data_IF_750793627544
#
_entry.id   IF_750793627544
#
_cell.length_a   1.000
_cell.length_b   1.000
_cell.length_c   1.000
_cell.angle_alpha   90.00
_cell.angle_beta   90.00
_cell.angle_gamma   90.00
#
_symmetry.space_group_name_H-M   'P 1'
#
loop_
_entity.id
_entity.type
_entity.pdbx_description
1 polymer ?
#
# COMPACT_ATOMS: atom_id res chain seq x y z
N UNK A 1 6.57 -9.48 0.42
CA UNK A 1 8.09 -8.91 0.22
C UNK A 1 8.60 -7.99 0.61
N UNK A 2 8.96 -7.51 2.14
CA UNK A 2 8.69 -6.36 2.29
C UNK A 2 10.04 -5.42 2.04
N UNK A 3 9.31 -3.98 1.59
CA UNK A 3 10.01 -2.86 1.06
C UNK A 3 11.19 -2.30 1.84
N UNK A 4 10.75 -2.78 3.12
CA UNK A 4 12.15 -1.49 3.99
C UNK A 4 12.88 -2.53 4.19
N UNK A 5 14.08 -2.84 3.97
CA UNK A 5 14.84 -4.44 4.12
C UNK A 5 15.72 -3.61 6.02
N UNK A 6 15.56 -2.49 6.36
CA UNK A 6 16.33 -1.77 7.34
C UNK A 6 15.35 -1.65 8.88
N UNK A 7 14.15 -1.40 8.65
CA UNK A 7 13.17 -1.66 9.84
C UNK A 7 12.46 -2.74 9.86
N UNK A 8 12.01 -3.33 11.00
CA UNK A 8 10.41 -4.18 11.11
C UNK A 8 9.42 -3.19 11.18
N UNK A 9 9.44 -2.15 11.23
CA UNK A 9 8.38 -0.93 11.59
C UNK A 9 7.80 -0.35 10.22
N UNK A 10 8.46 -0.88 9.22
CA UNK A 10 7.22 -0.70 8.25
C UNK A 10 6.09 -1.34 7.96
N UNK A 11 4.79 -1.16 7.64
CA UNK A 11 3.76 -1.99 7.22
C UNK A 11 3.81 -3.10 6.51
N UNK A 12 3.19 -4.35 6.59
CA UNK A 12 3.53 -5.11 5.68
C UNK A 12 2.42 -4.42 4.09
N UNK A 13 3.38 -4.73 2.93
CA UNK A 13 2.45 -4.97 1.78
C UNK A 13 2.62 -6.11 0.99
N UNK A 14 1.40 -6.57 0.62
CA UNK A 14 1.22 -8.06 0.35
C UNK A 14 0.07 -7.56 -1.15
N UNK A 15 1.09 -8.12 -2.40
CA UNK A 15 -0.08 -8.05 -3.74
C UNK A 15 -0.58 -9.20 -3.58
N UNK A 16 -2.04 -9.25 -4.00
CA UNK A 16 -2.64 -10.75 -4.53
C UNK A 16 -3.57 -10.43 -6.05
N UNK A 17 -2.42 -11.02 -6.67
CA UNK A 17 -2.42 -11.06 -8.15
C UNK A 17 -3.69 -11.23 -8.43
N UNK A 18 -4.17 -13.01 -8.39
CA UNK A 18 -5.53 -13.49 -8.47
C UNK A 18 -6.46 -12.40 -8.20
N UNK A 19 -6.93 -11.47 -6.62
CA UNK A 19 -7.76 -10.73 -6.62
C UNK A 19 -7.51 -9.25 -7.32
N UNK A 20 -6.38 -9.12 -7.82
CA UNK A 20 -5.83 -7.66 -8.41
C UNK A 20 -6.67 -6.55 -7.00
N UNK A 21 -5.37 -7.11 -6.21
CA UNK A 21 -5.89 -5.63 -4.48
C UNK A 21 -4.22 -5.72 -4.17
N UNK A 22 -4.33 -4.54 -3.19
CA UNK A 22 -2.91 -4.51 -3.15
C UNK A 22 -3.38 -4.64 -0.86
N UNK A 23 -2.63 -5.24 -0.35
CA UNK A 23 -3.15 -5.13 1.78
C UNK A 23 -1.58 -4.86 1.53
N UNK A 24 -2.13 -3.43 2.49
CA UNK A 24 -1.23 -2.89 3.62
C UNK A 24 -1.62 -2.77 4.70
N UNK A 25 -0.76 -3.36 6.08
CA UNK A 25 -0.80 -2.94 7.15
C UNK A 25 -0.12 -4.03 8.09
N UNK A 26 -0.42 -4.12 9.34
CA UNK A 26 -0.26 -4.96 10.31
C UNK A 26 -1.49 -5.28 11.10
N UNK A 27 -1.12 -6.88 11.73
CA UNK A 27 -2.73 -7.28 12.33
C UNK A 27 -3.11 -6.25 13.31
N UNK A 28 -4.78 -6.44 13.02
CA UNK A 28 -5.73 -5.38 13.47
C UNK A 28 -5.91 -3.64 12.60
N UNK A 29 -5.24 -3.68 11.74
CA UNK A 29 -4.94 -2.53 11.00
C UNK A 29 -4.40 -2.65 9.77
N UNK A 30 -5.53 -3.21 8.49
CA UNK A 30 -4.82 -4.06 7.16
C UNK A 30 -5.91 -2.66 6.27
N UNK A 31 -4.92 -1.47 5.83
CA UNK A 31 -6.11 -1.04 4.31
C UNK A 31 -5.94 -2.33 3.10
N UNK A 32 -7.16 -2.18 2.50
CA UNK A 32 -7.30 -3.29 1.03
C UNK A 32 -7.79 -2.45 0.34
N UNK A 33 -6.35 -2.23 -0.84
CA UNK A 33 -7.16 -1.61 -1.80
C UNK A 33 -7.13 -2.24 -3.51
N UNK A 34 -8.53 -2.53 -3.68
CA UNK A 34 -8.26 -2.70 -4.94
C UNK A 34 -7.84 -2.01 -5.92
N UNK A 35 -7.65 -2.75 -7.34
CA UNK A 35 -6.83 -1.98 -8.68
C UNK A 35 -7.15 -0.63 -8.53
N UNK A 36 -8.71 -0.54 -8.82
CA UNK A 36 -8.84 1.41 -9.21
C UNK A 36 -8.34 2.03 -8.06
N UNK A 37 -8.48 1.69 -6.76
CA UNK A 37 -8.52 2.41 -5.67
C UNK A 37 -6.81 2.46 -5.45
N UNK A 38 -5.64 1.34 -5.27
CA UNK A 38 -4.80 1.41 -5.84
C UNK A 38 -3.88 2.73 -6.77
N UNK A 39 -4.71 2.00 -8.29
CA UNK A 39 -4.41 3.34 -9.18
C UNK A 39 -4.48 4.63 -8.76
N UNK A 40 -5.16 5.20 -8.38
CA UNK A 40 -5.73 6.16 -7.22
C UNK A 40 -4.70 6.68 -6.79
N UNK A 41 -4.37 5.98 -5.85
CA UNK A 41 -3.45 6.09 -4.65
C UNK A 41 -2.05 6.82 -5.46
N UNK A 42 -1.63 5.56 -5.93
CA UNK A 42 -0.54 6.40 -6.77
C UNK A 42 -0.45 7.25 -7.60
N UNK A 43 -1.57 7.58 -8.53
CA UNK A 43 -1.73 8.65 -8.98
C UNK A 43 -1.60 9.57 -8.07
N UNK A 44 -2.44 10.24 -7.12
CA UNK A 44 -2.52 11.35 -6.15
C UNK A 44 -1.12 11.22 -5.69
N UNK A 45 0.00 10.25 -5.51
CA UNK A 45 0.94 10.66 -4.72
C UNK A 45 2.22 11.17 -5.49
N UNK A 46 1.57 10.60 -7.01
CA UNK A 46 2.89 11.01 -7.89
C UNK A 46 2.31 12.86 -8.32
N UNK A 47 1.49 13.05 -8.15
CA UNK A 47 0.67 14.38 -8.21
C UNK A 47 1.21 15.11 -7.27
N UNK A 48 2.05 14.81 -6.29
CA UNK A 48 1.33 15.69 -4.79
C UNK A 48 0.32 16.26 -4.41
N UNK A 49 -0.94 15.62 -4.86
CA UNK A 49 -2.13 15.87 -4.31
C UNK A 49 -2.07 15.54 -2.92
N UNK A 50 -1.33 13.93 -2.84
CA UNK A 50 -1.05 13.40 -1.39
C UNK A 50 -0.16 13.90 -0.79
N UNK A 51 0.10 14.97 0.51
CA UNK A 51 1.49 14.90 0.74
C UNK A 51 1.72 14.20 2.06
N UNK A 52 2.96 14.11 2.71
CA UNK A 52 3.53 13.54 4.04
C UNK A 52 2.85 14.63 4.72
N UNK A 53 2.19 13.74 6.08
CA UNK A 53 1.83 14.44 7.16
C UNK A 53 2.77 14.99 8.48
#
# INVERSE_FOLDING_TARGET
MSLCPACGACPEVVLDVAKEEVRIGEEGNLVRLNKEAWNTLVEKINTGELKTI
#
